data_IF_414149466666
#
_entry.id   IF_414149466666
#
_cell.length_a   1.000
_cell.length_b   1.000
_cell.length_c   1.000
_cell.angle_alpha   90.00
_cell.angle_beta   90.00
_cell.angle_gamma   90.00
#
_symmetry.space_group_name_H-M   'P 1'
#
loop_
_entity.id
_entity.type
_entity.pdbx_description
1 polymer ?
#
# COMPACT_ATOMS: atom_id res chain seq x y z
N UNK A 1 -27.85 -52.36 -8.31
CA UNK A 1 -27.57 -51.88 -9.39
C UNK A 1 -28.65 -50.70 -9.94
N UNK A 2 -29.68 -50.62 -9.16
CA UNK A 2 -30.60 -49.56 -8.59
C UNK A 2 -30.47 -48.03 -8.02
N UNK A 3 -29.28 -48.19 -7.43
CA UNK A 3 -28.60 -46.97 -6.72
C UNK A 3 -27.49 -46.31 -7.64
N UNK A 4 -26.88 -47.02 -8.68
CA UNK A 4 -25.71 -46.10 -9.79
C UNK A 4 -26.77 -45.41 -10.67
N UNK A 5 -27.58 -45.67 -11.51
CA UNK A 5 -28.49 -45.60 -12.33
C UNK A 5 -29.25 -43.90 -11.93
N UNK A 6 -29.55 -44.16 -10.83
CA UNK A 6 -30.12 -42.74 -10.41
C UNK A 6 -29.04 -41.52 -9.97
N UNK A 7 -27.32 -41.96 -9.78
CA UNK A 7 -26.57 -40.86 -9.30
C UNK A 7 -26.04 -40.25 -11.05
N UNK A 8 -26.17 -41.14 -11.97
CA UNK A 8 -25.45 -40.96 -13.37
C UNK A 8 -26.94 -39.41 -13.89
N UNK A 9 -27.96 -39.98 -13.68
CA UNK A 9 -29.27 -39.44 -14.21
C UNK A 9 -29.31 -37.79 -13.32
N UNK A 10 -28.98 -37.59 -12.20
CA UNK A 10 -28.77 -36.49 -11.14
C UNK A 10 -27.50 -35.84 -11.96
N UNK A 11 -26.07 -36.91 -12.21
CA UNK A 11 -25.16 -35.79 -12.73
C UNK A 11 -25.43 -35.47 -13.94
N UNK A 12 -25.73 -36.06 -14.92
CA UNK A 12 -26.39 -35.63 -15.94
C UNK A 12 -27.16 -34.43 -16.23
N UNK A 13 -28.54 -34.49 -15.66
CA UNK A 13 -29.38 -32.80 -15.00
C UNK A 13 -28.45 -31.75 -14.80
N UNK A 14 -27.45 -31.88 -14.10
CA UNK A 14 -26.48 -30.64 -13.19
C UNK A 14 -25.22 -30.07 -14.13
N UNK A 15 -25.04 -31.09 -14.91
CA UNK A 15 -23.62 -31.81 -15.52
C UNK A 15 -23.89 -30.86 -17.42
N UNK A 16 -24.80 -31.07 -17.64
CA UNK A 16 -24.90 -30.51 -19.18
C UNK A 16 -26.46 -30.30 -19.55
N UNK A 17 -27.15 -29.95 -18.93
CA UNK A 17 -28.78 -29.16 -19.02
C UNK A 17 -29.03 -28.15 -18.08
N UNK A 18 -28.44 -28.05 -16.75
CA UNK A 18 -28.69 -26.85 -16.09
C UNK A 18 -27.66 -25.94 -15.97
N UNK A 19 -26.22 -25.99 -15.84
CA UNK A 19 -24.82 -25.32 -15.84
C UNK A 19 -24.72 -24.80 -17.07
N UNK A 20 -24.83 -25.15 -18.52
CA UNK A 20 -25.11 -24.65 -19.83
C UNK A 20 -26.12 -23.59 -19.99
N UNK A 21 -27.45 -23.40 -19.69
CA UNK A 21 -28.12 -22.78 -19.92
C UNK A 21 -28.00 -21.39 -19.14
N UNK A 22 -27.30 -21.73 -17.44
CA UNK A 22 -27.40 -20.78 -16.83
C UNK A 22 -26.04 -19.97 -16.68
N UNK A 23 -24.98 -20.42 -17.62
CA UNK A 23 -23.32 -20.05 -17.51
C UNK A 23 -23.87 -18.94 -18.70
N UNK A 24 -24.61 -18.99 -20.03
CA UNK A 24 -24.51 -18.18 -20.95
C UNK A 24 -25.13 -16.59 -20.50
N UNK A 25 -26.12 -17.15 -19.28
CA UNK A 25 -26.59 -15.25 -19.24
C UNK A 25 -25.90 -14.70 -18.07
N UNK A 26 -24.67 -15.20 -17.54
CA UNK A 26 -23.59 -14.44 -16.76
C UNK A 26 -22.62 -13.63 -17.74
N UNK A 27 -23.15 -12.48 -18.25
CA UNK A 27 -22.65 -11.71 -18.84
C UNK A 27 -21.28 -11.22 -17.88
N UNK A 28 -20.39 -11.36 -18.97
CA UNK A 28 -18.36 -11.52 -18.82
C UNK A 28 -18.33 -10.19 -18.33
N UNK A 29 -17.91 -9.85 -16.84
CA UNK A 29 -17.82 -8.59 -16.33
C UNK A 29 -17.00 -7.84 -17.75
N UNK A 30 -17.61 -6.57 -17.96
CA UNK A 30 -16.83 -5.50 -18.63
C UNK A 30 -15.30 -6.09 -18.88
N UNK A 31 -14.93 -5.44 -19.89
CA UNK A 31 -12.99 -5.60 -19.74
C UNK A 31 -12.87 -3.97 -19.05
N UNK A 32 -12.32 -4.76 -18.19
CA UNK A 32 -12.08 -3.63 -17.39
C UNK A 32 -10.26 -3.07 -17.49
N UNK A 33 -10.24 -1.37 -17.75
CA UNK A 33 -9.43 -1.43 -18.52
C UNK A 33 -8.12 -0.99 -17.64
N UNK A 34 -6.90 -1.81 -17.78
CA UNK A 34 -5.92 -1.62 -16.67
C UNK A 34 -4.96 -0.61 -17.01
N UNK A 35 -5.76 0.44 -17.93
CA UNK A 35 -4.41 2.25 -17.79
C UNK A 35 -5.36 2.93 -16.48
N UNK A 36 -6.07 2.39 -15.80
CA UNK A 36 -5.79 3.49 -14.53
C UNK A 36 -5.04 2.97 -13.72
N UNK A 37 -3.82 3.28 -13.97
CA UNK A 37 -2.72 3.49 -12.98
C UNK A 37 -2.92 4.69 -11.91
N UNK A 38 -3.05 4.56 -10.55
CA UNK A 38 -3.38 4.86 -9.40
C UNK A 38 -4.15 6.24 -9.82
N UNK A 39 -5.21 6.46 -9.31
CA UNK A 39 -5.97 7.56 -9.03
C UNK A 39 -5.33 7.77 -7.41
N UNK A 40 -4.77 8.40 -7.00
CA UNK A 40 -4.35 8.68 -5.83
C UNK A 40 -5.06 7.91 -5.05
N UNK A 41 -4.56 6.90 -4.05
CA UNK A 41 -5.48 6.67 -2.59
C UNK A 41 -5.60 7.18 -1.65
N UNK A 42 -6.07 8.40 -1.85
CA UNK A 42 -6.91 9.43 -0.99
C UNK A 42 -7.48 8.67 -0.24
N UNK A 43 -7.23 8.30 1.33
CA UNK A 43 -8.15 7.52 1.90
C UNK A 43 -8.90 8.19 2.70
N UNK A 44 -9.90 8.87 1.86
CA UNK A 44 -11.10 9.50 2.38
C UNK A 44 -12.41 8.78 3.18
N UNK A 45 -11.56 8.24 4.24
CA UNK A 45 -12.31 7.83 5.43
C UNK A 45 -12.92 9.28 5.81
N UNK A 46 -14.36 9.08 6.02
CA UNK A 46 -15.10 10.02 6.48
C UNK A 46 -14.47 10.97 7.33
N UNK A 47 -14.46 12.52 6.47
CA UNK A 47 -14.16 13.62 7.02
C UNK A 47 -13.19 14.09 7.98
N UNK A 48 -12.51 13.61 8.02
CA UNK A 48 -10.84 14.00 9.25
C UNK A 48 -10.57 15.15 8.39
N UNK A 49 -10.51 16.06 9.31
CA UNK A 49 -9.50 17.58 8.63
C UNK A 49 -8.33 17.36 7.98
N UNK A 50 -7.92 17.73 6.82
CA UNK A 50 -6.67 16.96 6.13
C UNK A 50 -5.91 18.23 7.27
N UNK A 51 -5.32 17.10 8.16
CA UNK A 51 -4.36 17.04 9.20
C UNK A 51 -2.80 17.35 7.80
N UNK A 52 -2.60 18.89 8.15
CA UNK A 52 -1.29 18.95 7.58
C UNK A 52 0.01 18.27 8.04
N UNK A 53 0.91 17.87 6.77
CA UNK A 53 2.04 16.93 7.17
C UNK A 53 3.26 18.02 7.46
N UNK A 54 2.79 19.41 7.30
CA UNK A 54 3.77 19.83 7.80
C UNK A 54 3.84 20.17 9.71
N UNK A 55 3.11 19.68 10.03
CA UNK A 55 2.53 19.66 11.78
C UNK A 55 3.61 18.56 12.16
N UNK A 56 5.12 18.73 12.92
CA UNK A 56 6.14 18.13 13.43
C UNK A 56 5.77 17.70 15.04
N UNK A 57 5.51 16.39 15.28
CA UNK A 57 5.66 15.74 16.95
C UNK A 57 7.24 15.43 16.98
N UNK A 58 7.86 15.76 18.25
CA UNK A 58 9.14 14.95 18.88
C UNK A 58 9.03 13.47 19.10
N UNK A 59 9.56 13.08 18.50
CA UNK A 59 9.62 11.69 19.18
C UNK A 59 9.87 11.21 20.23
N UNK A 60 11.03 12.15 21.10
CA UNK A 60 11.31 12.09 22.07
C UNK A 60 12.45 11.20 22.33
N UNK A 61 12.95 10.43 21.79
CA UNK A 61 14.55 9.42 21.23
C UNK A 61 14.93 10.02 20.18
N UNK A 62 15.91 9.75 20.32
CA UNK A 62 16.85 10.03 18.69
C UNK A 62 16.41 8.61 17.24
N UNK A 63 15.69 9.28 16.56
CA UNK A 63 15.13 9.05 15.41
C UNK A 63 15.80 9.09 14.26
N UNK A 64 15.58 8.30 13.07
CA UNK A 64 16.06 8.49 11.97
C UNK A 64 15.41 7.21 11.14
N UNK A 65 15.88 7.63 9.83
CA UNK A 65 15.52 6.61 8.50
C UNK A 65 16.21 6.26 7.36
N UNK A 66 16.77 5.02 6.93
CA UNK A 66 17.31 4.63 5.90
C UNK A 66 16.43 3.87 5.05
N UNK A 67 16.71 3.92 3.69
CA UNK A 67 15.81 3.36 2.57
C UNK A 67 17.01 2.41 1.56
N UNK A 68 16.51 1.39 1.25
CA UNK A 68 16.88 1.06 0.23
C UNK A 68 16.20 0.60 -1.25
N UNK A 69 16.70 1.11 -1.86
CA UNK A 69 15.82 1.02 -3.40
C UNK A 69 16.38 -0.10 -4.25
N UNK A 70 15.66 -0.93 -4.83
CA UNK A 70 16.09 -1.84 -5.97
C UNK A 70 14.99 -2.02 -6.77
N UNK A 71 15.42 -2.03 -8.40
CA UNK A 71 14.93 -1.87 -9.50
C UNK A 71 14.32 -3.45 -9.31
N UNK A 72 12.69 -3.68 -9.88
CA UNK A 72 11.72 -4.56 -9.92
C UNK A 72 10.80 -4.77 -11.22
N UNK A 73 11.41 -4.62 -12.58
CA UNK A 73 10.98 -4.67 -13.06
C UNK A 73 10.48 -3.18 -13.66
N UNK A 74 9.80 -3.00 -15.36
CA UNK A 74 9.77 -1.80 -15.29
C UNK A 74 8.77 -1.10 -14.53
N UNK A 75 9.41 0.30 -14.55
CA UNK A 75 8.38 1.35 -13.57
C UNK A 75 8.21 0.48 -12.47
N UNK A 76 9.26 -0.27 -11.56
CA UNK A 76 8.85 -1.04 -10.22
C UNK A 76 9.98 -0.37 -9.26
N UNK A 77 10.25 -0.63 -8.34
CA UNK A 77 11.01 -0.61 -6.94
C UNK A 77 10.22 -1.15 -5.93
N UNK A 78 11.40 -2.13 -5.47
CA UNK A 78 10.85 -3.28 -4.06
C UNK A 78 12.07 -1.97 -2.93
N UNK A 79 11.45 -0.88 -1.96
CA UNK A 79 11.99 -0.58 -0.93
C UNK A 79 12.08 -1.18 0.29
N UNK A 80 13.19 -1.14 0.76
CA UNK A 80 13.31 -1.53 2.29
C UNK A 80 13.27 -0.45 3.03
N UNK A 81 12.50 0.15 3.82
CA UNK A 81 12.59 1.25 5.12
C UNK A 81 13.47 0.18 6.19
N UNK A 82 14.15 1.21 7.19
CA UNK A 82 14.60 0.34 8.02
C UNK A 82 14.83 1.82 8.65
N UNK A 83 13.75 2.41 10.34
CA UNK A 83 13.62 2.88 10.72
C UNK A 83 14.81 2.65 12.02
N UNK A 84 15.16 3.67 12.66
CA UNK A 84 15.90 3.76 13.99
C UNK A 84 15.25 4.46 15.31
N UNK A 85 14.71 4.11 16.59
CA UNK A 85 14.31 4.97 17.09
C UNK A 85 13.08 4.97 16.88
N UNK A 86 12.01 3.78 16.26
CA UNK A 86 10.57 3.79 16.10
C UNK A 86 10.32 2.32 15.52
N UNK A 87 9.50 2.05 15.97
CA UNK A 87 8.86 0.53 16.11
C UNK A 87 7.89 0.33 14.80
N UNK A 88 7.71 0.19 14.00
CA UNK A 88 6.24 -0.21 13.21
C UNK A 88 5.31 -0.77 13.91
N UNK A 89 3.90 0.27 13.96
CA UNK A 89 2.60 -0.03 15.39
C UNK A 89 1.68 -0.24 14.42
N UNK A 90 1.19 -0.65 13.34
CA UNK A 90 0.10 -1.01 12.60
C UNK A 90 -1.44 -0.76 13.36
N UNK A 91 -1.58 -1.78 14.30
CA UNK A 91 -2.25 -1.58 14.94
C UNK A 91 -3.04 -0.52 15.46
N UNK A 92 -2.16 0.54 15.48
CA UNK A 92 -2.25 1.92 16.64
C UNK A 92 -2.42 3.14 15.52
N UNK A 93 -2.66 3.34 14.06
CA UNK A 93 -3.15 3.80 13.12
C UNK A 93 -4.13 4.37 13.74
N UNK A 94 -4.46 5.92 13.25
CA UNK A 94 -5.09 6.60 13.71
C UNK A 94 -5.56 6.83 15.34
N UNK A 95 -4.57 6.46 16.33
CA UNK A 95 -4.52 6.59 17.90
C UNK A 95 -3.66 8.01 18.12
N UNK A 96 -3.85 8.09 19.48
CA UNK A 96 -2.82 9.63 19.59
C UNK A 96 -1.38 8.71 20.10
N UNK A 97 -0.30 9.73 19.19
CA UNK A 97 1.01 9.45 19.33
C UNK A 97 1.75 8.84 20.66
N UNK A 98 2.28 7.75 20.60
CA UNK A 98 3.34 7.16 21.28
C UNK A 98 4.41 7.44 20.73
N UNK A 99 5.72 7.49 21.97
CA UNK A 99 7.18 7.73 21.34
C UNK A 99 7.35 6.41 20.97
N UNK A 100 7.81 6.77 19.72
CA UNK A 100 8.84 5.28 19.16
C UNK A 100 7.72 4.58 18.51
N UNK A 101 6.63 4.65 18.55
CA UNK A 101 5.57 4.35 17.12
C UNK A 101 5.23 5.04 15.64
N UNK A 102 5.16 4.02 15.09
CA UNK A 102 4.51 4.70 14.15
C UNK A 102 4.10 4.03 12.59
N UNK A 103 4.17 4.75 11.72
CA UNK A 103 4.75 4.29 10.17
C UNK A 103 5.13 5.24 9.48
N UNK A 104 5.54 4.94 7.94
CA UNK A 104 6.27 5.39 7.33
C UNK A 104 5.31 5.96 6.00
N UNK A 105 5.68 7.15 5.28
CA UNK A 105 4.99 7.83 4.00
C UNK A 105 6.16 7.75 3.05
N UNK A 106 5.88 7.41 1.88
CA UNK A 106 6.62 7.05 0.75
C UNK A 106 6.48 7.81 -0.11
N UNK A 107 7.48 8.78 -0.81
CA UNK A 107 6.87 9.93 -1.83
C UNK A 107 7.92 9.40 -3.39
N UNK A 108 7.55 9.61 -4.20
CA UNK A 108 8.46 10.07 -4.98
C UNK A 108 7.77 11.09 -6.63
N UNK A 109 8.91 11.74 -6.81
CA UNK A 109 8.58 12.94 -7.08
C UNK A 109 7.72 13.82 -6.33
N UNK A 110 7.74 14.00 -5.38
CA UNK A 110 6.71 15.02 -4.10
C UNK A 110 5.67 14.02 -4.46
N UNK A 111 4.86 13.23 -5.30
CA UNK A 111 3.43 12.29 -4.81
C UNK A 111 3.78 11.67 -3.76
N UNK A 112 2.83 11.60 -3.14
CA UNK A 112 2.49 10.60 -2.14
C UNK A 112 2.21 8.92 -2.69
N UNK A 113 2.77 7.79 -2.68
CA UNK A 113 2.95 6.35 -3.03
C UNK A 113 1.99 5.43 -2.34
N UNK A 114 2.55 5.61 -0.87
CA UNK A 114 1.84 5.02 0.09
C UNK A 114 1.97 5.20 1.48
N UNK A 115 1.49 4.74 2.80
CA UNK A 115 1.55 4.70 3.79
C UNK A 115 2.16 3.41 3.97
N UNK A 116 3.05 3.14 4.73
CA UNK A 116 3.69 1.63 4.91
C UNK A 116 3.89 1.46 6.29
N UNK A 117 3.30 0.48 6.88
CA UNK A 117 3.52 -0.09 8.17
C UNK A 117 4.63 -1.62 8.57
N UNK A 118 5.38 -1.30 7.90
CA UNK A 118 6.58 -2.35 7.59
C UNK A 118 7.60 -1.98 7.17
N UNK A 119 8.39 -2.70 6.92
CA UNK A 119 9.85 -2.66 6.34
C UNK A 119 9.87 -2.60 5.05
N UNK A 120 8.89 -3.61 4.44
CA UNK A 120 8.83 -4.03 2.68
C UNK A 120 7.90 -3.23 1.88
N UNK A 121 7.97 -2.76 1.05
CA UNK A 121 6.91 -2.04 0.32
C UNK A 121 7.38 -1.99 -1.39
N UNK A 122 6.29 -2.90 -2.09
CA UNK A 122 7.39 -2.99 -3.33
C UNK A 122 5.78 -1.32 -4.02
N UNK A 123 6.74 -0.68 -5.02
CA UNK A 123 6.36 0.19 -5.83
C UNK A 123 6.21 -0.36 -7.26
N UNK A 124 5.24 0.02 -7.96
CA UNK A 124 4.99 0.13 -9.60
C UNK A 124 3.73 0.82 -9.79
N UNK A 125 4.31 0.87 -11.20
CA UNK A 125 3.26 1.57 -12.06
C UNK A 125 4.14 3.17 -12.06
N UNK A 126 5.28 3.44 -11.48
CA UNK A 126 6.48 4.60 -11.89
C UNK A 126 7.00 4.89 -13.13
N UNK A 127 6.99 6.24 -13.19
CA UNK A 127 7.64 6.37 -14.59
C UNK A 127 8.94 6.58 -14.13
N UNK A 128 9.66 5.58 -15.58
CA UNK A 128 10.50 5.36 -15.17
C UNK A 128 11.76 6.60 -15.81
N UNK A 129 12.92 5.90 -15.35
CA UNK A 129 14.04 7.54 -15.48
C UNK A 129 14.26 7.70 -13.97
N UNK A 130 15.15 8.67 -13.94
CA UNK A 130 15.31 9.30 -12.54
C UNK A 130 14.36 10.04 -11.92
N UNK A 131 14.22 9.70 -10.73
CA UNK A 131 13.51 9.89 -9.84
C UNK A 131 13.96 10.40 -8.65
N UNK A 132 13.42 11.12 -7.66
CA UNK A 132 13.69 11.67 -6.06
C UNK A 132 12.63 11.06 -5.09
N UNK A 133 13.20 10.05 -4.32
CA UNK A 133 12.76 9.09 -3.10
C UNK A 133 12.83 9.77 -2.00
N UNK A 134 11.35 9.84 -1.41
CA UNK A 134 11.70 10.67 0.16
C UNK A 134 10.93 9.89 0.46
N UNK A 135 11.39 9.50 2.43
CA UNK A 135 10.55 8.80 3.07
C UNK A 135 10.47 9.38 3.90
N UNK A 136 9.43 9.57 5.17
CA UNK A 136 9.18 10.11 6.00
C UNK A 136 8.74 9.42 7.66
N UNK A 137 9.09 9.32 8.52
CA UNK A 137 8.54 8.83 9.54
C UNK A 137 7.56 9.18 10.33
N UNK A 138 6.50 8.80 10.19
CA UNK A 138 5.06 9.71 10.76
C UNK A 138 4.53 8.87 12.56
N UNK A 139 4.15 10.11 13.17
CA UNK A 139 3.20 9.35 14.09
C UNK A 139 1.99 8.47 14.20
N UNK A 140 1.68 7.89 14.55
CA UNK A 140 -0.21 7.09 14.37
C UNK A 140 -0.91 8.28 14.38
N UNK A 141 -0.93 9.29 14.84
CA UNK A 141 -1.64 10.36 15.08
C UNK A 141 -1.57 11.34 13.65
N UNK A 142 -0.62 10.78 12.75
CA UNK A 142 -0.14 11.65 11.24
C UNK A 142 0.98 12.66 11.88
N UNK A 143 0.86 13.18 12.48
CA UNK A 143 2.03 14.25 12.45
C UNK A 143 3.51 13.63 11.97
N UNK A 144 4.08 14.30 11.19
CA UNK A 144 6.18 13.91 11.06
C UNK A 144 6.40 14.11 12.71
N UNK A 145 7.28 12.88 12.16
CA UNK A 145 8.16 12.61 13.52
C UNK A 145 9.37 13.90 13.25
N UNK A 146 9.62 14.00 14.86
CA UNK A 146 11.19 15.03 14.49
C UNK A 146 12.08 14.66 15.93
N UNK A 147 12.90 14.60 15.39
CA UNK A 147 13.99 14.98 16.64
C UNK A 147 15.02 16.08 16.84
N UNK A 148 15.31 16.74 18.17
CA UNK A 148 15.90 17.98 18.33
C UNK A 148 15.48 19.24 16.92
N UNK A 149 14.03 19.27 16.73
CA UNK A 149 13.41 20.09 15.38
C UNK A 149 13.34 19.92 14.45
N UNK A 150 14.25 18.75 13.87
CA UNK A 150 14.22 18.59 12.35
C UNK A 150 13.62 17.24 12.74
N UNK A 151 12.85 16.97 11.21
CA UNK A 151 11.96 16.13 10.51
C UNK A 151 12.93 14.84 10.16
N UNK A 152 11.61 13.70 10.64
CA UNK A 152 12.97 12.50 10.27
C UNK A 152 12.50 11.97 9.49
N UNK A 153 12.88 12.11 8.24
CA UNK A 153 13.20 11.49 7.17
C UNK A 153 14.24 11.51 6.32
N UNK A 154 14.29 10.75 5.01
CA UNK A 154 15.05 10.65 4.01
C UNK A 154 15.19 10.82 2.84
N UNK A 155 15.82 11.51 2.15
CA UNK A 155 15.56 11.60 0.61
C UNK A 155 16.78 11.27 0.10
N UNK A 156 16.73 10.53 -1.22
CA UNK A 156 17.85 9.89 -2.51
C UNK A 156 17.31 9.95 -3.79
N UNK A 157 18.16 10.06 -5.15
CA UNK A 157 17.67 9.87 -6.01
C UNK A 157 17.91 8.21 -6.40
N UNK A 158 16.68 8.19 -7.06
CA UNK A 158 16.81 6.65 -7.70
C UNK A 158 16.48 6.61 -9.12
N UNK A 159 17.25 5.77 -10.11
CA UNK A 159 16.97 5.36 -11.38
C UNK A 159 15.53 3.95 -10.97
N UNK A 160 14.28 4.64 -11.77
CA UNK A 160 13.23 3.30 -12.11
C UNK A 160 13.82 3.05 -13.48
N UNK A 161 13.71 1.90 -13.36
CA UNK A 161 14.02 0.89 -14.58
C UNK A 161 12.69 1.50 -15.53
#
# INVERSE_FOLDING_TARGET
MRANLLLLVIGAFFGTGGGFLLGQAVEAPPPHDHTSHGAPHDDHGALEPMHDHDTLIENGAPASVSVTARPDGPGALNLRITPTGMTFAPEAVNAPHVTGQGHAHVYVNGVKQARVYGEWLHLDGLETGTATLRVTLNANSHEQLAHDGEAVETTQEVVVP
#
